data_IF_648383963846
#
_entry.id   IF_648383963846
#
_cell.length_a   1.000
_cell.length_b   1.000
_cell.length_c   1.000
_cell.angle_alpha   90.00
_cell.angle_beta   90.00
_cell.angle_gamma   90.00
#
_symmetry.space_group_name_H-M   'P 1'
#
loop_
_entity.id
_entity.type
_entity.pdbx_description
1 polymer ?
#
# COMPACT_ATOMS: atom_id res chain seq x y z
N UNK A 1 -27.64 19.59 9.49
CA UNK A 1 -26.08 19.68 8.41
C UNK A 1 -25.04 19.86 8.79
N UNK A 2 -24.73 20.70 10.06
CA UNK A 2 -23.69 20.80 10.81
C UNK A 2 -22.75 19.72 11.82
N UNK A 3 -23.53 19.33 12.54
CA UNK A 3 -23.87 17.93 13.17
C UNK A 3 -23.32 16.93 12.31
N UNK A 4 -23.70 16.82 10.61
CA UNK A 4 -23.50 15.45 10.25
C UNK A 4 -21.97 15.71 8.95
N UNK A 5 -21.47 17.07 9.08
CA UNK A 5 -20.32 17.55 8.86
C UNK A 5 -19.54 17.02 9.87
N UNK A 6 -19.60 17.78 11.15
CA UNK A 6 -18.90 17.55 12.14
C UNK A 6 -18.69 16.06 12.37
N UNK A 7 -19.38 15.02 12.22
CA UNK A 7 -19.65 14.18 12.34
C UNK A 7 -17.84 13.07 11.37
N UNK A 8 -18.58 13.34 10.54
CA UNK A 8 -17.72 12.96 8.90
C UNK A 8 -16.37 13.68 9.11
N UNK A 9 -15.94 15.11 9.40
CA UNK A 9 -14.48 15.24 9.80
C UNK A 9 -13.97 14.49 10.92
N UNK A 10 -14.57 14.45 11.72
CA UNK A 10 -14.30 13.33 13.26
C UNK A 10 -13.41 12.43 12.52
N UNK A 11 -14.56 11.41 11.62
CA UNK A 11 -14.32 10.52 11.43
C UNK A 11 -13.11 10.09 10.06
N UNK A 12 -12.82 11.25 9.51
CA UNK A 12 -11.54 11.59 8.57
C UNK A 12 -10.46 11.91 9.37
N UNK A 13 -10.23 12.23 10.42
CA UNK A 13 -9.27 12.75 11.59
C UNK A 13 -8.76 11.60 11.98
N UNK A 14 -10.02 11.02 13.10
CA UNK A 14 -9.74 9.73 13.41
C UNK A 14 -8.85 8.66 12.67
N UNK A 15 -9.29 8.88 11.32
CA UNK A 15 -8.93 7.53 10.55
C UNK A 15 -7.26 7.67 10.65
N UNK A 16 -7.00 9.11 10.53
CA UNK A 16 -5.39 9.53 10.29
C UNK A 16 -4.83 8.97 11.18
N UNK A 17 -4.88 9.34 12.66
CA UNK A 17 -4.75 8.73 13.80
C UNK A 17 -4.58 7.38 13.80
N UNK A 18 -5.60 6.80 13.48
CA UNK A 18 -5.44 5.33 13.79
C UNK A 18 -4.52 4.53 13.18
N UNK A 19 -3.95 4.92 11.81
CA UNK A 19 -3.84 4.39 10.95
C UNK A 19 -1.68 4.76 11.20
N UNK A 20 -1.81 6.28 11.54
CA UNK A 20 -0.33 6.61 12.05
C UNK A 20 0.20 5.74 13.71
N UNK A 21 -0.83 5.55 14.29
CA UNK A 21 -0.91 5.10 15.31
C UNK A 21 -0.22 3.29 15.14
N UNK A 22 -1.12 2.83 14.44
CA UNK A 22 -0.93 1.67 13.88
C UNK A 22 0.45 1.52 13.34
N UNK A 23 0.66 2.46 12.25
CA UNK A 23 2.46 2.40 11.43
C UNK A 23 3.63 2.59 12.50
N UNK A 24 3.33 3.67 13.76
CA UNK A 24 4.11 3.80 14.40
C UNK A 24 4.63 2.83 15.11
N UNK A 25 3.53 1.95 16.07
CA UNK A 25 3.67 1.24 17.11
C UNK A 25 4.20 -0.13 16.47
N UNK A 26 3.96 -0.41 14.87
CA UNK A 26 4.29 -1.63 14.54
C UNK A 26 5.58 -1.51 13.81
N UNK A 27 5.62 -0.21 13.28
CA UNK A 27 7.12 0.33 12.95
C UNK A 27 8.43 0.53 13.38
N UNK A 28 8.12 1.95 14.33
CA UNK A 28 8.71 2.81 15.20
C UNK A 28 8.48 3.93 14.07
N UNK A 29 8.31 5.12 15.19
CA UNK A 29 7.94 6.33 13.97
C UNK A 29 9.19 6.55 13.28
N UNK A 30 8.61 7.07 12.21
CA UNK A 30 9.59 7.48 10.84
C UNK A 30 9.75 6.27 10.39
N UNK A 31 10.08 4.70 10.24
CA UNK A 31 10.89 4.05 9.68
C UNK A 31 9.98 3.87 8.62
N UNK A 32 8.89 3.68 8.15
CA UNK A 32 7.88 3.48 7.32
C UNK A 32 8.27 4.83 6.13
N UNK A 33 8.27 5.60 6.32
CA UNK A 33 8.61 7.05 5.38
C UNK A 33 10.01 6.73 5.43
N UNK A 34 11.06 6.22 5.85
CA UNK A 34 12.36 6.10 5.39
C UNK A 34 12.45 5.12 4.51
N UNK A 35 11.40 3.96 5.38
CA UNK A 35 11.76 2.86 3.59
C UNK A 35 11.01 3.27 2.72
N UNK A 36 10.32 4.55 2.27
CA UNK A 36 9.54 4.47 1.29
C UNK A 36 10.34 5.40 0.37
N UNK A 37 10.81 6.25 0.99
CA UNK A 37 12.51 7.03 0.37
C UNK A 37 13.69 6.03 0.39
N UNK A 38 14.12 4.91 0.88
CA UNK A 38 14.77 4.17 0.31
C UNK A 38 14.43 3.63 -1.02
N UNK A 39 12.87 3.11 -0.77
CA UNK A 39 12.56 2.12 -2.35
C UNK A 39 12.53 3.04 -3.58
N UNK A 40 12.33 3.93 -3.36
CA UNK A 40 12.15 5.35 -4.49
C UNK A 40 13.72 5.52 -5.04
N UNK A 41 15.12 5.93 -3.73
CA UNK A 41 16.35 5.89 -3.98
C UNK A 41 17.01 4.69 -4.74
N UNK A 42 16.65 3.48 -4.64
CA UNK A 42 16.92 1.97 -4.90
C UNK A 42 16.11 2.18 -6.59
N UNK A 43 15.31 2.58 -6.83
CA UNK A 43 14.63 2.43 -7.98
C UNK A 43 15.48 3.48 -9.09
N UNK A 44 15.55 4.78 -8.08
CA UNK A 44 16.56 5.70 -8.70
C UNK A 44 17.85 5.46 -9.43
N UNK A 45 18.58 4.26 -8.44
CA UNK A 45 19.65 3.82 -8.95
C UNK A 45 19.63 3.12 -9.42
N UNK A 46 18.92 1.68 -9.82
CA UNK A 46 18.67 0.78 -10.25
C UNK A 46 19.27 -0.70 -9.51
N UNK A 47 19.33 -0.38 -8.31
CA UNK A 47 19.74 -0.85 -6.98
C UNK A 47 18.74 -2.07 -6.35
N UNK A 48 17.30 -2.18 -6.83
CA UNK A 48 16.69 -2.62 -6.26
C UNK A 48 16.81 -3.84 -5.68
N UNK A 49 17.86 -5.03 -6.01
CA UNK A 49 18.68 -6.50 -5.71
C UNK A 49 18.99 -5.59 -4.51
N UNK A 50 19.65 -4.92 -4.30
CA UNK A 50 20.22 -4.24 -2.59
C UNK A 50 19.20 -4.51 -1.46
N UNK A 51 19.95 -5.06 0.03
CA UNK A 51 18.96 -5.11 0.96
C UNK A 51 18.84 -3.48 1.46
N UNK A 52 17.51 -3.26 1.69
CA UNK A 52 17.02 -1.73 2.24
C UNK A 52 17.20 -1.95 3.47
N UNK A 53 18.19 -2.01 4.46
CA UNK A 53 18.37 -1.75 5.87
C UNK A 53 17.81 -0.90 6.61
N UNK A 54 17.16 -0.43 7.79
CA UNK A 54 16.67 0.65 8.47
C UNK A 54 17.05 0.54 9.81
N UNK A 55 17.97 1.43 10.34
CA UNK A 55 18.60 1.17 11.57
C UNK A 55 17.63 1.16 12.67
N UNK A 56 16.06 1.63 12.35
CA UNK A 56 15.02 1.33 13.16
C UNK A 56 13.85 0.75 13.26
N UNK A 57 14.09 -0.19 12.12
CA UNK A 57 13.31 -1.32 12.24
C UNK A 57 12.92 -2.48 13.22
N UNK A 58 14.23 -2.45 14.18
CA UNK A 58 13.79 -3.45 15.40
C UNK A 58 13.39 -2.98 16.61
N UNK A 59 13.04 -1.44 16.18
CA UNK A 59 12.46 -0.62 17.47
C UNK A 59 10.97 -0.67 17.65
N UNK A 60 10.14 -0.93 16.71
CA UNK A 60 9.08 -1.20 16.89
C UNK A 60 8.32 -2.61 17.64
N UNK A 61 6.77 -2.55 17.63
CA UNK A 61 6.36 -3.66 18.47
C UNK A 61 5.95 -4.84 17.78
N UNK A 62 6.11 -4.89 16.16
CA UNK A 62 6.08 -6.06 15.52
C UNK A 62 6.42 -7.32 16.08
N UNK A 63 7.75 -7.66 16.37
CA UNK A 63 8.25 -8.82 16.90
C UNK A 63 7.85 -9.36 18.54
N UNK A 64 7.05 -8.36 18.82
CA UNK A 64 6.04 -8.97 20.40
C UNK A 64 4.59 -9.12 19.86
N UNK A 65 4.27 -9.06 19.08
CA UNK A 65 2.76 -9.09 18.68
C UNK A 65 2.73 -10.80 17.44
N UNK A 66 1.63 -10.97 18.26
CA UNK A 66 0.87 -12.73 17.64
C UNK A 66 0.08 -12.42 16.23
N UNK A 67 0.41 -13.61 15.40
CA UNK A 67 -0.39 -13.48 14.19
C UNK A 67 -2.09 -12.75 14.39
N UNK A 68 -2.50 -13.54 15.42
CA UNK A 68 -3.97 -12.70 15.70
C UNK A 68 -3.88 -11.22 15.95
N UNK A 69 -2.95 -10.61 16.69
CA UNK A 69 -2.94 -8.83 16.69
C UNK A 69 -2.72 -8.43 15.67
N UNK A 70 -1.85 -8.95 14.34
CA UNK A 70 -1.26 -8.38 13.12
C UNK A 70 -2.25 -8.42 12.52
N UNK A 71 -3.37 -9.35 12.51
CA UNK A 71 -4.19 -9.36 11.73
C UNK A 71 -5.40 -8.54 12.12
N UNK A 72 -5.70 -8.28 13.17
CA UNK A 72 -6.53 -7.33 14.01
C UNK A 72 -6.12 -5.74 13.42
N UNK A 73 -5.30 -5.60 13.41
CA UNK A 73 -4.43 -4.53 13.08
C UNK A 73 -4.82 -4.50 11.23
N UNK A 74 -4.72 -5.53 10.45
CA UNK A 74 -5.13 -5.38 9.40
C UNK A 74 -6.35 -5.03 8.92
N UNK A 75 -7.51 -5.78 9.53
CA UNK A 75 -9.11 -5.87 9.65
C UNK A 75 -8.60 -4.10 9.88
N UNK A 76 -8.82 -3.55 10.79
CA UNK A 76 -8.68 -2.21 10.50
C UNK A 76 -8.27 -0.99 9.84
N UNK A 77 -7.06 -1.28 9.06
CA UNK A 77 -6.20 -0.79 8.22
C UNK A 77 -6.75 -0.88 7.16
N UNK A 78 -7.59 -2.34 6.82
CA UNK A 78 -8.39 -2.59 5.70
C UNK A 78 -9.80 -1.54 5.69
N UNK A 79 -10.29 -1.80 6.96
CA UNK A 79 -12.06 -0.97 6.74
C UNK A 79 -11.30 0.55 6.65
N UNK A 80 -10.52 1.31 7.13
CA UNK A 80 -9.87 2.56 6.66
C UNK A 80 -9.84 2.57 5.19
N UNK A 81 -8.59 1.98 4.57
CA UNK A 81 -8.27 1.86 3.36
C UNK A 81 -9.59 2.22 2.09
N UNK A 82 -10.55 0.86 2.41
CA UNK A 82 -12.02 0.69 1.93
C UNK A 82 -12.98 2.06 1.86
N UNK A 83 -12.99 2.60 3.51
CA UNK A 83 -13.69 3.94 3.32
C UNK A 83 -13.32 4.80 2.71
N UNK A 84 -11.74 5.14 2.48
CA UNK A 84 -10.75 5.87 1.91
C UNK A 84 -11.09 6.39 0.58
N UNK A 85 -10.96 5.08 -0.23
CA UNK A 85 -11.16 4.81 -1.38
C UNK A 85 -12.99 5.15 -1.52
N UNK A 86 -13.78 4.56 -1.17
CA UNK A 86 -15.07 4.89 -1.13
C UNK A 86 -15.85 6.03 -1.48
N UNK A 87 -14.64 7.00 -0.68
CA UNK A 87 -14.65 8.62 0.06
C UNK A 87 -14.13 8.80 -1.80
N UNK A 88 -13.62 8.81 -1.75
CA UNK A 88 -12.50 9.46 -2.63
C UNK A 88 -12.94 9.06 -4.54
N UNK A 89 -13.59 7.98 -4.93
CA UNK A 89 -14.13 7.17 -5.98
C UNK A 89 -15.74 8.29 -5.73
N UNK A 90 -16.07 8.52 -5.06
CA UNK A 90 -17.24 9.12 -4.80
C UNK A 90 -17.38 10.80 -5.24
N UNK A 91 -17.12 10.83 -6.37
CA UNK A 91 -17.02 12.23 -7.15
C UNK A 91 -18.43 13.37 -6.76
N UNK A 92 -19.81 13.09 -7.30
CA UNK A 92 -21.04 13.52 -6.78
C UNK A 92 -21.34 14.16 -5.21
N UNK A 93 -20.96 13.07 -4.28
CA UNK A 93 -20.41 13.68 -2.65
C UNK A 93 -19.58 14.48 -2.41
N UNK A 94 -18.51 14.15 -2.94
CA UNK A 94 -17.14 15.32 -3.10
C UNK A 94 -17.64 16.47 -3.36
N UNK A 95 -18.23 16.20 -4.48
CA UNK A 95 -19.08 18.21 -5.28
C UNK A 95 -20.19 18.50 -4.31
N UNK A 96 -20.66 17.79 -3.94
CA UNK A 96 -21.70 18.07 -2.59
C UNK A 96 -21.22 18.81 -1.85
N UNK A 97 -20.62 17.99 -1.09
CA UNK A 97 -19.08 18.47 0.52
C UNK A 97 -18.76 19.52 0.06
N UNK A 98 -17.92 19.94 -1.42
CA UNK A 98 -17.38 21.05 -1.65
C UNK A 98 -18.30 22.82 -1.46
N UNK A 99 -19.06 21.98 -2.59
CA UNK A 99 -20.54 23.45 -2.69
C UNK A 99 -21.07 23.57 -1.02
N UNK A 100 -20.88 22.64 -0.43
CA UNK A 100 -21.05 22.88 1.03
C UNK A 100 -20.35 23.31 2.61
N UNK A 101 -18.85 24.04 1.34
CA UNK A 101 -17.63 24.56 2.00
C UNK A 101 -17.09 23.15 2.96
N UNK A 102 -17.21 22.33 2.82
CA UNK A 102 -16.73 21.01 3.97
C UNK A 102 -15.13 21.27 3.54
N UNK A 103 -14.47 21.76 4.41
CA UNK A 103 -13.04 21.37 4.10
C UNK A 103 -12.40 22.45 3.58
N UNK A 104 -13.12 23.85 3.12
CA UNK A 104 -12.71 24.82 2.48
C UNK A 104 -13.07 25.23 1.34
N UNK A 105 -11.86 25.32 0.75
CA UNK A 105 -11.81 26.28 -1.12
C UNK A 105 -11.85 24.95 -2.12
N UNK A 106 -11.35 23.92 -1.37
CA UNK A 106 -11.09 22.52 -2.77
C UNK A 106 -11.73 21.44 -2.61
N UNK A 107 -11.72 20.62 -3.66
CA UNK A 107 -12.85 19.52 -3.49
C UNK A 107 -12.16 18.54 -2.37
N UNK A 108 -12.87 17.56 -1.35
CA UNK A 108 -12.38 17.90 -0.42
C UNK A 108 -11.89 15.85 -0.82
N UNK A 109 -10.36 15.57 -0.25
CA UNK A 109 -10.20 14.07 -0.89
C UNK A 109 -9.64 13.29 0.53
N UNK A 110 -9.43 12.16 0.82
CA UNK A 110 -8.97 11.22 1.53
C UNK A 110 -7.76 10.55 1.07
N UNK A 111 -6.81 10.89 0.34
CA UNK A 111 -5.91 10.77 -0.78
C UNK A 111 -4.90 9.83 0.23
N UNK A 112 -4.53 10.56 1.36
CA UNK A 112 -3.44 10.48 2.45
C UNK A 112 -3.89 8.74 3.13
N UNK A 113 -5.35 8.98 3.94
CA UNK A 113 -5.43 8.23 4.21
C UNK A 113 -5.98 6.85 3.43
N UNK A 114 -6.01 6.70 1.73
CA UNK A 114 -6.18 6.02 1.22
C UNK A 114 -4.60 5.21 0.72
N UNK A 115 -3.69 6.07 0.87
CA UNK A 115 -2.77 5.39 0.58
C UNK A 115 -1.86 4.74 1.53
N UNK A 116 -1.83 5.69 3.10
CA UNK A 116 -1.44 5.55 3.95
C UNK A 116 -1.83 4.23 4.57
N UNK A 117 -3.09 4.12 4.30
CA UNK A 117 -3.47 2.92 5.21
C UNK A 117 -3.24 0.93 4.35
N UNK A 118 -3.01 1.73 2.87
CA UNK A 118 -3.03 0.59 2.54
C UNK A 118 -1.41 0.17 2.63
N UNK A 119 -0.61 1.12 2.28
CA UNK A 119 0.69 0.97 2.92
C UNK A 119 1.29 0.20 3.88
N UNK A 120 0.50 0.55 5.08
CA UNK A 120 1.03 0.19 6.35
C UNK A 120 0.65 -1.31 6.23
N UNK A 121 -0.62 -1.58 5.93
CA UNK A 121 -1.33 -3.21 5.49
C UNK A 121 0.03 -3.83 4.89
N UNK A 122 -0.02 -3.45 3.90
CA UNK A 122 1.04 -3.97 2.88
C UNK A 122 2.61 -4.45 3.55
N UNK A 123 3.09 -3.04 4.55
CA UNK A 123 4.11 -3.71 4.80
C UNK A 123 4.06 -4.72 6.05
N UNK A 124 3.17 -4.57 6.72
CA UNK A 124 2.90 -5.64 8.03
C UNK A 124 2.23 -6.76 7.12
N UNK A 125 1.74 -7.12 6.13
CA UNK A 125 1.62 -8.85 5.46
C UNK A 125 2.93 -9.44 4.79
N UNK A 126 3.65 -7.83 4.38
CA UNK A 126 4.75 -8.40 3.43
C UNK A 126 5.99 -9.20 4.43
N UNK A 127 6.16 -8.24 5.57
CA UNK A 127 6.96 -8.74 7.19
C UNK A 127 6.56 -9.88 7.73
N UNK A 128 5.18 -10.00 7.83
CA UNK A 128 4.49 -11.49 8.26
C UNK A 128 4.64 -12.87 7.37
N UNK A 129 4.69 -12.28 6.04
CA UNK A 129 5.00 -13.35 4.79
C UNK A 129 6.44 -13.68 4.36
N UNK A 130 7.42 -13.10 5.04
CA UNK A 130 8.69 -13.62 5.29
C UNK A 130 9.23 -13.74 6.88
N UNK A 131 8.84 -14.13 7.64
CA UNK A 131 8.58 -14.05 8.85
C UNK A 131 8.71 -15.49 9.32
N UNK A 132 9.70 -16.41 9.66
CA UNK A 132 9.62 -17.63 9.74
C UNK A 132 9.26 -18.15 11.22
N UNK A 133 8.78 -17.41 12.17
CA UNK A 133 8.13 -17.52 13.25
C UNK A 133 6.33 -17.84 12.72
N UNK A 134 5.89 -17.49 11.51
CA UNK A 134 4.70 -16.98 11.59
C UNK A 134 4.24 -18.30 10.20
N UNK A 135 5.48 -19.29 9.74
CA UNK A 135 4.48 -20.32 8.71
C UNK A 135 3.24 -20.59 9.26
N UNK A 136 2.92 -20.65 10.33
CA UNK A 136 1.73 -21.47 10.40
C UNK A 136 0.54 -20.87 9.76
N UNK A 137 0.68 -19.40 10.05
CA UNK A 137 -0.03 -18.39 9.26
C UNK A 137 0.18 -18.23 7.52
N UNK A 138 1.02 -18.37 7.19
CA UNK A 138 1.67 -18.40 5.59
C UNK A 138 0.44 -18.46 4.80
N UNK A 139 -0.14 -19.44 4.70
CA UNK A 139 -1.22 -19.60 3.75
C UNK A 139 -2.51 -18.56 3.77
N UNK A 140 -2.38 -18.16 5.08
CA UNK A 140 -4.02 -17.15 5.16
C UNK A 140 -3.35 -15.70 5.31
N UNK A 141 -1.89 -15.26 5.30
CA UNK A 141 -1.28 -14.50 5.14
C UNK A 141 -0.99 -14.15 3.32
N UNK A 142 -0.85 -15.13 2.58
CA UNK A 142 -0.69 -15.27 1.32
C UNK A 142 -2.04 -14.34 0.44
N UNK A 143 -2.98 -15.48 1.01
CA UNK A 143 -4.38 -15.55 0.52
C UNK A 143 -4.72 -13.85 0.44
N UNK A 144 -4.67 -13.13 1.86
CA UNK A 144 -4.82 -11.96 2.75
C UNK A 144 -4.16 -11.06 1.40
N UNK A 145 -2.74 -11.27 1.35
CA UNK A 145 -1.87 -10.40 0.81
C UNK A 145 -2.20 -10.26 -0.91
N UNK A 146 -2.57 -11.72 -1.80
CA UNK A 146 -3.00 -11.75 -3.05
C UNK A 146 -4.47 -11.01 -3.03
N UNK A 147 -5.12 -10.74 -2.32
CA UNK A 147 -6.20 -10.33 -2.69
C UNK A 147 -6.61 -8.46 -2.52
N UNK A 148 -5.59 -8.25 -1.28
CA UNK A 148 -5.23 -6.70 -1.47
C UNK A 148 -4.90 -6.15 -2.34
N UNK A 149 -3.46 -6.57 -2.42
CA UNK A 149 -2.74 -6.22 -4.01
C UNK A 149 -3.81 -6.43 -5.39
N UNK A 150 -4.09 -7.57 -5.33
CA UNK A 150 -5.01 -7.59 -6.59
C UNK A 150 -6.08 -6.55 -6.59
N UNK A 151 -6.75 -6.07 -5.99
CA UNK A 151 -7.77 -5.28 -5.86
C UNK A 151 -7.12 -3.37 -5.24
N UNK A 152 -5.79 -3.77 -5.19
CA UNK A 152 -5.18 -2.05 -5.38
C UNK A 152 -4.83 -2.21 -6.86
N UNK A 153 -4.22 -3.05 -7.41
CA UNK A 153 -3.90 -3.01 -8.83
C UNK A 153 -4.98 -2.66 -9.79
N UNK A 154 -6.25 -3.78 -9.68
CA UNK A 154 -7.17 -3.00 -10.10
C UNK A 154 -8.26 -1.86 -10.42
N UNK A 155 -8.08 -1.48 -9.02
CA UNK A 155 -8.71 -0.10 -8.18
C UNK A 155 -7.24 1.07 -9.29
N UNK A 156 -6.28 0.96 -9.39
CA UNK A 156 -5.57 1.57 -10.09
C UNK A 156 -5.29 2.08 -10.89
N UNK A 157 -5.92 1.22 -11.95
CA UNK A 157 -6.13 0.90 -13.69
C UNK A 157 -7.24 2.40 -13.71
N UNK A 158 -8.29 2.19 -13.12
CA UNK A 158 -9.68 2.92 -12.88
C UNK A 158 -9.06 4.25 -12.07
N UNK A 159 -7.89 4.73 -11.98
CA UNK A 159 -8.03 5.58 -11.30
C UNK A 159 -7.71 6.88 -12.65
N UNK A 160 -8.83 7.94 -13.03
CA UNK A 160 -8.65 8.47 -14.50
C UNK A 160 -7.55 9.99 -14.14
N UNK A 161 -7.38 10.63 -12.37
CA UNK A 161 -6.66 11.73 -12.03
C UNK A 161 -5.56 11.36 -11.91
N UNK A 162 -4.56 12.05 -12.75
CA UNK A 162 -3.28 12.27 -12.40
C UNK A 162 -2.72 12.16 -11.35
N UNK A 163 -3.17 13.15 -10.47
CA UNK A 163 -2.80 13.90 -9.01
C UNK A 163 -2.94 12.80 -7.96
N UNK A 164 -4.04 11.91 -8.12
CA UNK A 164 -4.44 10.49 -7.61
C UNK A 164 -3.81 9.51 -7.79
N UNK A 165 -2.82 9.18 -9.23
CA UNK A 165 -2.41 8.57 -9.91
C UNK A 165 -0.42 8.81 -9.12
N UNK A 166 -0.63 9.92 -8.80
CA UNK A 166 0.81 10.48 -8.25
C UNK A 166 1.31 9.94 -6.85
N UNK A 167 0.01 10.00 -6.11
CA UNK A 167 0.13 9.95 -4.88
C UNK A 167 0.01 8.49 -4.28
N UNK A 168 -0.20 7.38 -5.60
CA UNK A 168 0.09 6.06 -5.51
C UNK A 168 1.20 5.61 -5.97
N UNK A 169 2.25 6.48 -6.36
CA UNK A 169 3.09 6.56 -6.84
C UNK A 169 4.27 4.91 -5.67
N UNK A 170 4.57 5.94 -4.09
CA UNK A 170 5.37 5.07 -3.60
C UNK A 170 4.33 3.56 -2.95
N UNK A 171 3.18 3.58 -3.19
CA UNK A 171 2.47 1.97 -2.82
C UNK A 171 2.40 1.26 -4.15
N UNK A 172 2.52 1.86 -5.54
CA UNK A 172 3.18 0.90 -6.44
C UNK A 172 4.82 0.31 -5.92
N UNK A 173 5.71 1.16 -5.92
CA UNK A 173 7.02 0.68 -5.49
C UNK A 173 7.02 -0.15 -4.32
N UNK A 174 6.09 0.33 -3.35
CA UNK A 174 6.24 -0.55 -2.08
C UNK A 174 5.91 -2.02 -2.49
N UNK A 175 5.04 -2.22 -3.20
CA UNK A 175 4.02 -3.52 -3.36
C UNK A 175 4.82 -4.32 -4.49
N UNK A 176 5.13 -3.57 -5.63
CA UNK A 176 6.16 -4.25 -6.67
C UNK A 176 7.74 -5.03 -6.22
N UNK A 177 8.47 -3.77 -5.32
CA UNK A 177 9.83 -3.86 -4.37
C UNK A 177 9.48 -5.18 -3.46
N UNK A 178 8.83 -5.06 -2.78
CA UNK A 178 8.33 -6.28 -1.52
C UNK A 178 7.99 -7.38 -2.54
N UNK A 179 7.25 -7.51 -3.65
CA UNK A 179 7.17 -8.82 -4.25
C UNK A 179 8.44 -9.14 -5.13
N UNK A 180 8.91 -8.48 -5.78
CA UNK A 180 10.41 -8.30 -5.93
C UNK A 180 11.50 -9.50 -5.47
N UNK A 181 11.12 -9.27 -3.60
CA UNK A 181 12.02 -9.89 -2.58
C UNK A 181 11.79 -11.15 -2.01
N UNK A 182 10.09 -11.65 -2.32
CA UNK A 182 9.99 -12.76 -1.62
C UNK A 182 10.60 -14.02 -2.80
N UNK A 183 10.88 -15.12 -1.67
CA UNK A 183 11.29 -16.41 -2.47
C UNK A 183 10.53 -17.03 -3.83
N UNK A 184 10.87 -17.58 -4.72
CA UNK A 184 10.56 -17.87 -6.02
C UNK A 184 9.47 -18.21 -6.30
N UNK A 185 8.66 -19.22 -4.87
CA UNK A 185 7.68 -20.17 -5.01
C UNK A 185 6.56 -19.03 -4.61
N UNK A 186 6.58 -18.14 -3.61
CA UNK A 186 6.03 -17.18 -3.25
C UNK A 186 5.72 -16.66 -4.25
N UNK A 187 6.84 -15.82 -5.11
CA UNK A 187 6.83 -15.03 -6.21
C UNK A 187 5.98 -15.19 -6.93
N UNK A 188 5.97 -16.78 -7.63
CA UNK A 188 5.11 -17.62 -8.86
C UNK A 188 3.79 -17.74 -8.19
N UNK A 189 3.12 -17.41 -7.10
CA UNK A 189 1.90 -17.17 -6.94
C UNK A 189 1.49 -15.55 -7.19
N UNK A 190 2.19 -14.53 -6.49
CA UNK A 190 1.69 -12.94 -6.66
C UNK A 190 2.01 -12.84 -8.03
N UNK A 191 3.18 -13.43 -9.07
CA UNK A 191 3.72 -13.29 -10.38
C UNK A 191 2.37 -13.54 -10.97
N UNK A 192 2.00 -14.57 -10.96
CA UNK A 192 0.62 -14.97 -11.86
C UNK A 192 -0.53 -14.27 -11.41
N UNK A 193 -0.69 -14.00 -10.42
CA UNK A 193 -2.19 -13.07 -10.18
C UNK A 193 -1.70 -11.73 -10.67
N UNK A 194 -0.64 -11.25 -10.45
CA UNK A 194 -1.00 -9.43 -10.55
C UNK A 194 -0.30 -9.08 -12.50
N UNK A 195 0.11 -10.15 -13.11
CA UNK A 195 0.74 -10.03 -14.17
C UNK A 195 -0.63 -9.24 -15.53
N UNK A 196 -1.73 -9.83 -15.73
CA UNK A 196 -2.46 -8.96 -16.17
C UNK A 196 -2.71 -7.88 -15.81
N UNK A 197 -2.47 -7.07 -14.52
CA UNK A 197 -2.95 -5.95 -14.13
C UNK A 197 -1.71 -5.24 -14.38
N UNK A 198 -0.51 -5.90 -14.09
CA UNK A 198 1.06 -4.95 -14.53
C UNK A 198 0.77 -4.80 -16.46
N UNK A 199 0.11 -5.47 -16.87
CA UNK A 199 0.34 -5.53 -18.38
C UNK A 199 -0.41 -3.95 -18.75
N UNK A 200 -1.75 -3.71 -17.72
CA UNK A 200 -2.39 -2.36 -18.17
C UNK A 200 -2.03 -1.33 -17.63
N UNK A 201 -1.37 -1.47 -16.62
CA UNK A 201 -0.50 -0.67 -15.58
C UNK A 201 0.60 0.06 -16.83
N UNK A 202 1.41 -0.44 -17.42
CA UNK A 202 1.94 -0.24 -18.54
C UNK A 202 1.55 0.77 -19.56
N UNK A 203 0.60 0.97 -20.13
CA UNK A 203 -0.05 1.65 -20.81
C UNK A 203 -0.01 3.24 -20.16
N UNK A 204 -0.07 3.47 -18.80
CA UNK A 204 -0.21 4.79 -18.31
C UNK A 204 1.74 5.59 -18.36
N UNK A 205 1.54 6.83 -18.41
CA UNK A 205 2.72 7.20 -18.57
C UNK A 205 3.14 7.03 -16.92
N UNK A 206 3.91 6.16 -16.87
CA UNK A 206 5.08 5.80 -15.54
C UNK A 206 5.91 7.19 -15.18
N UNK A 207 6.54 6.80 -14.20
CA UNK A 207 7.73 7.46 -14.09
C UNK A 207 8.45 6.53 -13.73
N UNK A 208 10.08 7.54 -14.12
CA UNK A 208 11.20 6.26 -14.44
C UNK A 208 11.14 5.13 -13.28
N UNK A 209 11.23 5.44 -11.93
CA UNK A 209 11.46 4.70 -11.50
C UNK A 209 10.27 3.23 -10.77
N UNK A 210 8.90 3.80 -11.25
CA UNK A 210 7.80 2.96 -11.62
C UNK A 210 8.19 1.31 -12.84
N UNK A 211 8.91 2.47 -14.09
CA UNK A 211 9.26 1.39 -14.75
C UNK A 211 10.11 0.71 -14.96
N UNK A 212 11.36 0.83 -13.94
CA UNK A 212 12.64 0.62 -13.89
C UNK A 212 11.64 -0.93 -12.82
N UNK A 213 11.10 -0.59 -11.58
CA UNK A 213 11.32 -1.63 -10.80
C UNK A 213 9.86 -2.98 -12.05
N UNK A 214 9.25 -2.14 -12.72
CA UNK A 214 8.22 -3.15 -13.34
C UNK A 214 8.68 -4.04 -13.95
N UNK A 215 10.18 -3.12 -15.09
CA UNK A 215 11.11 -4.06 -16.15
C UNK A 215 11.58 -5.42 -14.86
N UNK A 216 12.53 -4.85 -13.58
CA UNK A 216 12.67 -6.15 -12.89
C UNK A 216 11.67 -7.01 -12.85
N UNK A 217 10.23 -6.84 -12.53
CA UNK A 217 9.17 -7.32 -12.22
C UNK A 217 9.38 -8.84 -13.27
N UNK A 218 9.31 -7.94 -14.55
CA UNK A 218 8.78 -8.59 -15.93
C UNK A 218 9.94 -9.71 -15.95
N UNK A 219 11.20 -9.51 -15.94
CA UNK A 219 12.88 -9.85 -16.38
C UNK A 219 12.42 -11.16 -15.21
N UNK A 220 12.19 -11.08 -13.84
CA UNK A 220 12.24 -12.45 -12.92
C UNK A 220 11.02 -12.83 -13.40
N UNK A 221 9.87 -12.38 -14.19
CA UNK A 221 8.97 -13.66 -14.37
C UNK A 221 10.01 -14.57 -15.53
N UNK A 222 10.08 -13.86 -16.22
CA UNK A 222 11.45 -14.81 -17.18
C UNK A 222 12.30 -15.94 -16.85
N UNK A 223 12.59 -15.56 -15.53
CA UNK A 223 13.69 -16.61 -14.97
C UNK A 223 13.07 -17.42 -14.20
N UNK A 224 11.80 -17.28 -13.23
CA UNK A 224 11.43 -18.04 -12.46
C UNK A 224 10.52 -19.00 -12.92
N UNK A 225 9.63 -18.31 -14.25
CA UNK A 225 8.69 -19.06 -15.04
C UNK A 225 9.76 -20.17 -16.29
N UNK A 226 10.87 -19.64 -16.60
CA UNK A 226 11.65 -20.25 -17.58
C UNK A 226 11.11 -20.63 -18.80
N UNK A 227 10.72 -19.42 -19.09
CA UNK A 227 10.26 -18.74 -20.18
C UNK A 227 10.87 -17.82 -21.41
#
# INVERSE_FOLDING_TARGET
DQKLFAGLLIKCVVQLELIQTIDNIVFYPATSKKEDAEHMAAAQRDALDADIHIDTEDQGMYKYMSSHHLFKLLDCLQESHSFSKAFNSNYEQRTVLWRAGFKGKSKPNLLKQETSSLACCLRILFRMYVDENRRDSWDAIQQRLLSVCSEALAYFITVNSESHREAWTNLLLLLLTKTLKISDEKFRAHASTYYPYLCEIMQFDLIPELRAVLRKFFLRIGVVFKI
#
